data_IF_672072783760
#
_entry.id   IF_672072783760
#
_cell.length_a   1.000
_cell.length_b   1.000
_cell.length_c   1.000
_cell.angle_alpha   90.00
_cell.angle_beta   90.00
_cell.angle_gamma   90.00
#
_symmetry.space_group_name_H-M   'P 1'
#
loop_
_entity.id
_entity.type
_entity.pdbx_description
1 polymer ?
#
# COMPACT_ATOMS: atom_id res chain seq x y z
N UNK A 1 24.82 27.28 20.64
CA UNK A 1 25.62 26.38 19.63
C UNK A 1 24.81 25.02 20.16
N UNK A 2 23.80 24.83 20.89
CA UNK A 2 23.54 23.26 22.05
C UNK A 2 21.95 23.40 21.95
N UNK A 3 21.44 23.23 20.64
CA UNK A 3 20.26 22.69 20.37
C UNK A 3 19.50 22.83 18.97
N UNK A 4 20.39 22.11 17.90
CA UNK A 4 20.45 21.59 17.29
C UNK A 4 19.72 19.88 16.76
N UNK A 5 20.78 19.42 17.45
CA UNK A 5 20.70 17.70 17.18
C UNK A 5 20.09 16.56 18.15
N UNK A 6 18.66 17.10 17.99
CA UNK A 6 17.55 16.34 18.86
C UNK A 6 16.56 15.96 17.34
N UNK A 7 16.52 14.74 17.01
CA UNK A 7 15.26 14.81 15.92
C UNK A 7 14.23 14.39 16.98
N UNK A 8 13.24 15.18 16.95
CA UNK A 8 12.18 14.75 17.64
C UNK A 8 11.28 13.49 17.26
N UNK A 9 12.31 12.41 17.70
CA UNK A 9 11.40 11.09 17.70
C UNK A 9 10.09 10.64 18.00
N UNK A 10 9.01 11.23 16.83
CA UNK A 10 7.07 10.53 16.79
C UNK A 10 6.99 9.27 17.15
N UNK A 11 7.28 8.96 18.22
CA UNK A 11 7.13 7.72 18.97
C UNK A 11 5.33 7.21 18.48
N UNK A 12 4.58 7.80 18.91
CA UNK A 12 3.43 7.16 18.62
C UNK A 12 2.64 8.43 18.43
N UNK A 13 1.06 8.13 18.42
CA UNK A 13 -0.24 9.05 17.72
C UNK A 13 0.09 10.63 18.91
N UNK A 14 0.24 9.95 20.43
CA UNK A 14 0.02 11.48 21.02
C UNK A 14 1.29 12.26 21.04
N UNK A 15 2.32 11.62 20.40
CA UNK A 15 3.97 13.01 20.59
C UNK A 15 3.71 13.46 19.63
N UNK A 16 2.44 13.12 18.12
CA UNK A 16 2.26 13.96 16.89
C UNK A 16 1.29 15.41 17.93
N UNK A 17 0.20 14.36 18.52
CA UNK A 17 -1.15 15.55 19.07
C UNK A 17 -0.47 16.36 20.34
N UNK A 18 0.95 16.23 20.66
CA UNK A 18 1.66 16.91 21.72
C UNK A 18 2.96 17.85 20.91
N UNK A 19 3.06 17.75 19.25
CA UNK A 19 3.72 18.59 18.61
C UNK A 19 2.74 19.78 18.70
N UNK A 20 1.46 19.67 18.20
CA UNK A 20 0.64 20.88 18.09
C UNK A 20 0.23 21.41 19.24
N UNK A 21 -0.07 20.75 20.53
CA UNK A 21 -0.17 21.50 21.67
C UNK A 21 1.23 22.22 21.75
N UNK A 22 2.28 21.87 21.63
CA UNK A 22 3.43 23.15 21.79
C UNK A 22 3.08 24.40 20.66
N UNK A 23 2.59 24.15 20.05
CA UNK A 23 1.97 25.53 18.93
C UNK A 23 2.46 25.23 17.61
N UNK A 24 2.40 26.27 16.56
CA UNK A 24 2.67 26.28 15.14
C UNK A 24 4.54 26.34 14.87
N UNK A 25 5.01 26.81 15.60
CA UNK A 25 6.56 26.88 15.67
C UNK A 25 6.96 25.55 15.75
N UNK A 26 6.82 24.98 16.50
CA UNK A 26 6.96 23.82 16.80
C UNK A 26 7.25 22.77 15.78
N UNK A 27 5.69 22.84 15.29
CA UNK A 27 5.29 21.71 13.94
C UNK A 27 6.03 22.48 12.71
N UNK A 28 6.13 24.16 12.69
CA UNK A 28 7.05 24.54 11.41
C UNK A 28 8.56 23.70 11.78
N UNK A 29 9.33 23.67 13.00
CA UNK A 29 10.47 23.37 13.14
C UNK A 29 10.68 21.75 13.05
N UNK A 30 9.80 21.11 13.46
CA UNK A 30 9.63 19.86 13.07
C UNK A 30 9.68 19.53 11.25
N UNK A 31 8.96 20.08 10.61
CA UNK A 31 8.50 19.93 9.13
C UNK A 31 9.85 20.28 8.63
N UNK A 32 10.61 21.54 9.28
CA UNK A 32 11.35 22.06 8.78
C UNK A 32 13.02 21.25 8.44
N UNK A 33 12.96 20.78 10.10
CA UNK A 33 14.30 19.77 10.17
C UNK A 33 13.92 18.05 9.53
N UNK A 34 12.23 18.10 8.83
CA UNK A 34 12.76 16.96 7.85
C UNK A 34 12.40 16.70 6.58
N UNK A 35 12.69 18.53 6.32
CA UNK A 35 12.60 18.91 4.60
C UNK A 35 11.59 18.65 4.14
N UNK A 36 10.30 18.63 4.97
CA UNK A 36 8.37 18.62 4.58
C UNK A 36 8.16 19.71 4.20
N UNK A 37 8.74 21.08 4.42
CA UNK A 37 8.60 22.41 3.77
C UNK A 37 9.94 23.06 4.48
N UNK A 38 10.05 24.45 3.25
CA UNK A 38 11.08 25.08 3.08
C UNK A 38 11.31 25.65 4.60
N UNK A 39 12.30 26.38 4.89
CA UNK A 39 12.56 27.36 6.16
C UNK A 39 12.94 28.58 5.66
N UNK A 40 12.79 28.99 4.52
CA UNK A 40 12.29 30.03 3.45
C UNK A 40 11.44 30.38 2.65
N UNK A 41 11.23 31.39 2.37
CA UNK A 41 10.22 31.41 1.01
C UNK A 41 10.64 33.14 0.63
N UNK A 42 10.87 32.88 -0.95
CA UNK A 42 10.33 34.04 -2.03
C UNK A 42 8.79 34.22 -2.21
N UNK A 43 8.35 35.46 -2.15
CA UNK A 43 7.43 35.82 -2.75
C UNK A 43 7.21 35.35 -4.36
N UNK A 44 6.57 34.28 -5.22
CA UNK A 44 5.83 34.03 -6.13
C UNK A 44 5.61 35.52 -6.94
N UNK A 45 4.93 36.35 -5.75
CA UNK A 45 3.89 37.31 -6.67
C UNK A 45 4.62 38.81 -6.61
N UNK A 46 6.21 38.80 -5.89
CA UNK A 46 7.04 39.92 -6.27
C UNK A 46 8.26 39.82 -6.81
N UNK A 47 8.36 38.20 -7.19
CA UNK A 47 9.20 37.87 -7.89
C UNK A 47 8.52 36.89 -9.15
N UNK A 48 7.54 37.19 -9.90
CA UNK A 48 7.17 36.14 -10.65
C UNK A 48 8.42 35.40 -11.73
N UNK A 49 8.29 34.07 -12.23
CA UNK A 49 9.18 33.49 -12.87
C UNK A 49 9.03 34.22 -14.44
N UNK A 50 7.71 34.49 -14.83
CA UNK A 50 8.10 34.59 -16.11
C UNK A 50 6.92 36.45 -15.99
N UNK A 51 7.89 37.46 -16.02
CA UNK A 51 7.44 39.27 -15.89
C UNK A 51 8.18 40.29 -15.30
N UNK A 52 8.01 41.41 -15.55
CA UNK A 52 8.79 42.39 -14.98
C UNK A 52 9.13 42.35 -13.49
N UNK A 53 10.25 42.10 -13.04
CA UNK A 53 10.71 42.31 -11.72
C UNK A 53 10.52 43.47 -11.18
N UNK A 54 9.49 44.43 -9.65
CA UNK A 54 9.81 45.14 -9.33
C UNK A 54 10.42 45.64 -8.48
N UNK A 55 11.94 46.14 -9.00
CA UNK A 55 13.66 45.70 -8.31
C UNK A 55 13.44 46.27 -7.08
N UNK A 56 12.08 47.18 -6.39
CA UNK A 56 12.48 47.98 -4.85
C UNK A 56 11.98 46.75 -3.86
N UNK A 57 11.20 46.04 -4.28
CA UNK A 57 10.19 45.52 -3.34
C UNK A 57 11.45 43.95 -2.91
N UNK A 58 11.58 44.36 -1.78
CA UNK A 58 12.02 43.32 -0.62
C UNK A 58 10.95 41.77 -1.02
N UNK A 59 11.70 41.12 -1.72
CA UNK A 59 10.38 39.71 -2.25
C UNK A 59 10.55 38.55 -1.00
N UNK A 60 11.63 38.76 0.34
CA UNK A 60 11.80 37.76 0.95
C UNK A 60 10.40 37.40 2.11
N UNK A 61 10.48 36.55 2.30
CA UNK A 61 9.06 36.15 3.03
C UNK A 61 9.03 35.76 4.59
N UNK A 62 8.36 36.89 5.55
CA UNK A 62 8.63 36.39 7.18
C UNK A 62 7.59 35.82 6.91
N UNK A 63 8.09 35.04 8.22
CA UNK A 63 6.82 34.18 9.27
C UNK A 63 6.04 34.73 10.14
N UNK A 64 4.57 35.07 10.06
CA UNK A 64 4.31 35.65 10.83
C UNK A 64 3.05 34.95 11.63
N UNK A 65 2.14 35.73 12.65
CA UNK A 65 0.76 34.41 13.09
C UNK A 65 -0.17 35.20 13.08
N UNK A 66 -1.22 34.32 12.26
CA UNK A 66 -2.93 35.05 11.96
C UNK A 66 -3.63 33.24 12.32
N UNK A 67 -4.73 33.97 13.54
CA UNK A 67 -5.65 33.06 13.87
C UNK A 67 -4.93 31.91 14.40
N UNK A 68 -3.90 31.78 15.01
CA UNK A 68 -3.11 30.98 15.52
C UNK A 68 -2.40 29.86 14.42
N UNK A 69 -2.63 30.27 13.19
CA UNK A 69 -1.69 29.72 12.41
C UNK A 69 -0.79 30.12 11.88
N UNK A 70 0.70 29.57 11.44
CA UNK A 70 2.13 30.21 11.38
C UNK A 70 2.22 30.61 9.49
N UNK A 71 1.78 31.73 9.12
CA UNK A 71 1.99 32.17 7.66
C UNK A 71 2.53 32.80 6.95
N UNK A 72 3.27 32.74 5.77
CA UNK A 72 4.50 33.73 5.21
C UNK A 72 4.02 34.56 4.42
N UNK A 73 4.76 36.38 4.92
CA UNK A 73 4.60 37.47 4.60
C UNK A 73 5.23 38.15 3.97
N UNK A 74 5.18 38.67 2.79
CA UNK A 74 6.40 40.10 2.11
C UNK A 74 6.25 40.96 2.50
N UNK A 75 6.95 42.11 2.34
CA UNK A 75 6.27 43.38 2.81
C UNK A 75 5.36 44.00 2.08
N UNK A 76 4.86 43.48 0.40
CA UNK A 76 4.13 44.05 -0.05
C UNK A 76 2.79 43.44 0.48
N UNK A 77 2.43 42.70 0.91
CA UNK A 77 1.29 42.13 2.29
C UNK A 77 0.90 40.81 1.34
N UNK A 78 1.52 40.26 0.26
CA UNK A 78 1.09 38.90 0.18
C UNK A 78 1.47 38.02 1.21
N UNK A 79 0.68 36.72 0.84
CA UNK A 79 0.29 36.16 2.27
C UNK A 79 0.73 34.34 1.19
N UNK A 80 1.01 33.78 2.41
CA UNK A 80 1.11 32.23 1.77
C UNK A 80 1.28 31.44 2.46
N UNK A 81 0.86 30.38 2.94
CA UNK A 81 0.61 28.87 3.91
C UNK A 81 2.07 28.60 3.99
N UNK A 82 2.21 28.09 4.97
CA UNK A 82 3.80 27.35 5.48
C UNK A 82 3.72 26.20 4.60
N UNK A 83 2.98 25.51 4.27
CA UNK A 83 2.95 24.60 3.40
C UNK A 83 3.01 24.58 1.96
N UNK A 84 3.07 25.66 1.10
CA UNK A 84 2.54 26.59 -0.34
C UNK A 84 3.34 25.76 -1.07
N UNK A 85 4.34 25.12 -1.25
CA UNK A 85 5.25 24.34 -1.83
C UNK A 85 5.44 22.99 -1.80
N UNK A 86 4.58 22.73 -0.76
CA UNK A 86 4.83 21.45 -0.25
C UNK A 86 3.34 20.43 -1.19
N UNK A 87 4.21 19.80 -2.52
CA UNK A 87 2.69 19.17 -3.29
C UNK A 87 2.10 18.11 -2.24
N UNK A 88 2.59 17.41 -1.43
CA UNK A 88 2.08 16.61 -0.52
C UNK A 88 1.36 17.14 0.56
N UNK A 89 1.69 18.73 0.96
CA UNK A 89 0.27 19.21 2.00
C UNK A 89 -0.40 19.99 1.46
N UNK A 90 -0.46 20.20 -0.41
CA UNK A 90 -1.40 20.74 -0.58
C UNK A 90 -2.22 20.48 -1.40
N UNK A 91 -1.96 19.31 -1.98
CA UNK A 91 -2.37 18.58 -3.21
C UNK A 91 -4.37 18.04 -2.61
N UNK A 92 -5.51 18.33 -3.68
CA UNK A 92 -6.31 17.67 -3.83
C UNK A 92 -6.82 17.42 -5.02
N UNK A 93 -7.27 16.51 -5.35
CA UNK A 93 -8.26 16.00 -6.55
C UNK A 93 -8.83 16.33 -6.76
N UNK A 94 -8.85 17.20 -8.34
CA UNK A 94 -9.84 17.96 -8.95
C UNK A 94 -10.46 19.13 -8.96
N UNK A 95 -9.71 19.96 -9.65
CA UNK A 95 -10.66 21.27 -10.16
C UNK A 95 -12.25 20.55 -10.56
N UNK A 96 -12.71 20.83 -10.08
CA UNK A 96 -14.28 20.65 -9.93
C UNK A 96 -14.71 21.62 -11.88
N UNK A 97 -15.09 20.79 -12.52
CA UNK A 97 -15.56 21.70 -13.50
C UNK A 97 -15.84 22.91 -13.40
N UNK A 98 -16.11 23.65 -12.67
CA UNK A 98 -16.41 25.20 -12.22
C UNK A 98 -15.75 25.98 -11.15
N UNK A 99 -14.12 25.44 -11.60
CA UNK A 99 -13.61 26.16 -11.20
C UNK A 99 -12.99 26.86 -9.89
N UNK A 100 -13.97 26.40 -8.68
CA UNK A 100 -13.56 26.61 -7.26
C UNK A 100 -12.48 25.78 -6.35
N UNK A 101 -11.86 26.33 -6.17
CA UNK A 101 -10.83 25.56 -5.17
C UNK A 101 -11.55 25.55 -3.88
N UNK A 102 -10.77 24.03 -3.74
CA UNK A 102 -11.13 23.57 -2.25
C UNK A 102 -9.29 23.20 -2.40
N UNK A 103 -8.15 23.75 -1.32
CA UNK A 103 -7.80 24.68 -0.47
C UNK A 103 -8.81 24.66 0.56
N UNK A 104 -8.71 24.13 2.03
CA UNK A 104 -8.12 23.33 2.64
C UNK A 104 -8.93 22.18 3.29
N UNK A 105 -9.55 21.17 3.22
CA UNK A 105 -10.52 20.73 4.38
C UNK A 105 -9.31 19.57 5.56
N UNK A 106 -8.70 19.91 5.22
CA UNK A 106 -7.60 19.34 6.40
C UNK A 106 -6.43 20.18 7.10
N UNK A 107 -6.48 20.47 8.20
CA UNK A 107 -5.11 20.99 9.16
C UNK A 107 -4.19 19.57 8.74
N UNK A 108 -2.91 20.66 9.35
CA UNK A 108 -1.19 19.63 8.95
C UNK A 108 -1.59 18.51 9.91
N UNK A 109 -1.99 19.38 11.22
CA UNK A 109 -2.51 18.12 12.14
C UNK A 109 -3.23 16.73 12.05
N UNK A 110 -4.19 16.89 11.43
CA UNK A 110 -5.21 16.01 10.73
C UNK A 110 -4.35 15.48 9.59
N UNK A 111 -3.69 15.85 8.44
CA UNK A 111 -2.85 15.28 7.33
C UNK A 111 -1.58 13.97 8.05
N UNK A 112 -0.92 14.58 9.26
CA UNK A 112 0.21 14.02 9.97
C UNK A 112 -0.60 12.50 10.34
N UNK A 113 -1.54 12.87 11.20
CA UNK A 113 -2.39 11.75 12.29
C UNK A 113 -2.98 11.08 10.90
N UNK A 114 -3.83 11.20 10.30
CA UNK A 114 -3.92 10.22 9.03
C UNK A 114 -3.26 9.75 8.18
N UNK A 115 -1.67 10.31 7.99
CA UNK A 115 -0.44 9.97 7.43
C UNK A 115 0.22 8.53 8.35
N UNK A 116 0.08 9.01 10.29
CA UNK A 116 0.53 7.72 10.88
C UNK A 116 -0.29 7.02 11.08
N UNK A 117 -1.48 6.82 10.94
CA UNK A 117 -2.69 5.76 10.76
C UNK A 117 -2.85 4.62 9.93
N UNK A 118 -1.94 5.54 8.09
CA UNK A 118 -2.10 4.86 7.03
C UNK A 118 -0.68 3.59 7.19
N UNK A 119 0.38 4.14 8.05
CA UNK A 119 1.31 4.25 7.58
C UNK A 119 1.20 2.36 8.53
N UNK A 120 -0.19 2.74 9.66
CA UNK A 120 0.25 1.03 10.74
C UNK A 120 -1.52 0.60 10.24
N UNK A 121 -1.86 0.64 8.89
CA UNK A 121 -2.89 -0.17 8.14
C UNK A 121 -4.28 0.04 9.17
N UNK A 122 -4.43 1.20 9.76
CA UNK A 122 -5.45 1.78 10.47
C UNK A 122 -6.95 1.60 9.29
N UNK A 123 -8.10 1.10 9.26
CA UNK A 123 -9.17 1.80 8.71
C UNK A 123 -9.60 3.02 8.42
N UNK A 124 -9.62 3.34 7.37
CA UNK A 124 -10.04 4.85 7.08
C UNK A 124 -11.33 5.40 7.95
N UNK A 125 -12.38 4.41 8.61
CA UNK A 125 -13.27 5.15 9.42
C UNK A 125 -12.40 4.97 10.83
N UNK A 126 -11.06 4.61 11.71
CA UNK A 126 -10.62 4.90 12.63
C UNK A 126 -9.28 6.10 12.36
N UNK A 127 -8.88 6.15 11.35
CA UNK A 127 -8.36 7.10 11.20
C UNK A 127 -8.80 8.59 11.19
N UNK A 128 -10.42 8.66 10.03
CA UNK A 128 -11.13 9.86 10.27
C UNK A 128 -11.54 10.31 11.93
N UNK A 129 -11.66 9.42 12.99
CA UNK A 129 -12.33 9.46 13.99
C UNK A 129 -10.87 10.10 15.08
N UNK A 130 -9.76 9.64 14.38
CA UNK A 130 -8.32 9.92 15.16
C UNK A 130 -7.96 11.24 15.22
N UNK A 131 -8.25 12.00 13.53
CA UNK A 131 -8.05 12.84 12.97
C UNK A 131 -9.14 14.11 13.15
N UNK A 132 -10.51 13.47 13.81
CA UNK A 132 -11.95 14.51 13.45
C UNK A 132 -11.94 15.02 12.07
N UNK A 133 -11.91 14.05 11.07
CA UNK A 133 -12.11 14.31 9.89
C UNK A 133 -13.32 13.57 9.35
N UNK A 134 -13.78 14.09 8.36
CA UNK A 134 -14.48 12.80 7.18
C UNK A 134 -14.22 12.00 6.85
N UNK A 135 -14.74 10.55 6.69
CA UNK A 135 -13.85 9.32 6.04
C UNK A 135 -13.73 9.82 4.67
N UNK A 136 -14.21 10.26 3.89
CA UNK A 136 -13.80 11.13 2.20
C UNK A 136 -12.45 11.57 2.40
N UNK A 137 -12.39 12.69 3.73
CA UNK A 137 -11.06 13.21 3.64
C UNK A 137 -10.09 12.10 3.60
N UNK A 138 -10.12 11.28 4.82
CA UNK A 138 -9.15 10.29 5.42
C UNK A 138 -9.18 9.42 4.32
N UNK A 139 -9.92 8.76 3.71
CA UNK A 139 -9.78 8.13 1.73
C UNK A 139 -8.85 9.00 0.87
N UNK A 140 -9.30 9.84 0.77
CA UNK A 140 -8.26 11.16 0.00
C UNK A 140 -6.94 11.30 0.37
N UNK A 141 -6.86 11.34 1.70
CA UNK A 141 -5.15 11.86 1.72
C UNK A 141 -4.66 10.12 2.12
N UNK A 142 -5.15 9.06 2.46
CA UNK A 142 -4.82 7.50 2.51
C UNK A 142 -4.52 7.40 0.66
N UNK A 143 -5.06 7.42 -0.39
CA UNK A 143 -5.13 7.64 -1.78
C UNK A 143 -3.86 8.54 -2.22
N UNK A 144 -3.53 10.09 -1.30
CA UNK A 144 -2.86 10.59 -1.44
C UNK A 144 -0.87 9.87 -1.22
N UNK A 145 -1.24 9.31 0.01
CA UNK A 145 -0.08 8.70 0.39
C UNK A 145 0.22 7.46 -0.39
N UNK A 146 -0.53 7.28 -0.92
CA UNK A 146 -0.31 5.25 -2.12
C UNK A 146 0.57 6.10 -3.13
N UNK A 147 0.08 7.76 -3.96
CA UNK A 147 1.08 8.00 -4.82
C UNK A 147 2.36 8.69 -4.50
N UNK A 148 2.77 8.39 -3.56
CA UNK A 148 3.97 8.73 -2.84
C UNK A 148 4.92 7.79 -3.03
N UNK A 149 4.20 6.32 -2.94
CA UNK A 149 4.77 5.16 -2.81
C UNK A 149 4.86 4.82 -4.20
N UNK A 150 3.69 4.97 -4.88
CA UNK A 150 4.04 4.97 -6.63
C UNK A 150 5.15 6.22 -7.22
N UNK A 151 5.23 7.29 -7.16
CA UNK A 151 6.29 7.98 -7.90
C UNK A 151 7.81 7.32 -6.93
N UNK A 152 7.67 6.77 -5.84
CA UNK A 152 9.05 6.40 -5.12
C UNK A 152 9.67 4.77 -6.39
N UNK A 153 8.56 4.70 -6.53
CA UNK A 153 9.11 3.28 -7.26
C UNK A 153 9.23 3.03 -8.67
N UNK A 154 8.90 4.42 -8.99
CA UNK A 154 9.50 4.62 -10.95
C UNK A 154 10.08 5.09 -10.55
N UNK A 155 10.78 5.72 -9.98
CA UNK A 155 12.16 6.40 -9.40
C UNK A 155 13.17 5.60 -8.41
N UNK A 156 14.59 5.00 -9.06
CA UNK A 156 15.15 4.35 -8.19
C UNK A 156 15.77 4.99 -7.93
N UNK A 157 16.28 6.72 -7.83
CA UNK A 157 17.00 7.53 -6.54
C UNK A 157 16.05 7.69 -5.71
N UNK A 158 14.40 7.80 -5.73
CA UNK A 158 13.60 8.28 -4.29
C UNK A 158 13.71 7.20 -3.64
N UNK A 159 13.50 5.24 -4.55
CA UNK A 159 13.47 4.52 -3.44
C UNK A 159 14.67 3.19 -3.58
N UNK A 160 16.04 3.69 -4.00
CA UNK A 160 17.24 2.88 -3.49
C UNK A 160 17.22 1.16 -3.25
N UNK A 161 16.22 1.27 -1.83
CA UNK A 161 15.77 0.03 -1.18
C UNK A 161 14.86 -0.92 -2.56
N UNK A 162 14.36 -0.34 -3.29
CA UNK A 162 13.44 -1.00 -4.59
C UNK A 162 14.51 -1.81 -5.51
N UNK A 163 15.94 -2.00 -5.48
CA UNK A 163 16.71 -2.46 -6.73
C UNK A 163 16.50 -3.86 -7.32
N UNK A 164 17.07 -4.47 -7.36
CA UNK A 164 16.81 -6.39 -7.89
C UNK A 164 16.94 -7.11 -6.90
N UNK A 165 15.57 -8.29 -6.65
CA UNK A 165 15.26 -9.07 -5.34
C UNK A 165 16.44 -10.08 -5.77
N UNK A 166 16.58 -10.87 -5.08
CA UNK A 166 17.28 -12.36 -5.28
C UNK A 166 18.68 -12.54 -5.12
N UNK A 167 19.17 -12.97 -6.36
CA UNK A 167 20.94 -13.75 -5.95
C UNK A 167 20.84 -14.81 -5.62
N UNK A 168 22.53 -15.18 -6.28
CA UNK A 168 22.90 -16.54 -5.86
C UNK A 168 22.66 -17.06 -4.12
N UNK A 169 22.21 -18.41 -4.38
CA UNK A 169 21.48 -19.17 -3.04
C UNK A 169 20.45 -18.05 -2.43
N UNK A 170 19.40 -17.13 -3.17
CA UNK A 170 18.51 -16.92 -3.00
C UNK A 170 16.72 -17.33 -3.68
N UNK A 171 15.71 -17.05 -2.83
CA UNK A 171 14.97 -18.03 -3.53
C UNK A 171 13.67 -16.60 -3.48
N UNK A 172 13.78 -16.77 -5.20
CA UNK A 172 11.65 -15.81 -5.45
C UNK A 172 10.61 -16.86 -5.86
N UNK A 173 9.37 -16.58 -5.30
CA UNK A 173 8.68 -16.93 -5.96
C UNK A 173 7.53 -15.87 -6.75
N UNK A 174 7.54 -16.70 -7.74
CA UNK A 174 6.17 -15.68 -8.77
C UNK A 174 5.20 -16.54 -9.23
N UNK A 175 3.37 -16.05 -9.13
CA UNK A 175 2.63 -16.35 -10.12
C UNK A 175 1.34 -14.98 -10.23
N UNK A 176 0.76 -15.10 -11.32
CA UNK A 176 -0.01 -14.31 -11.62
C UNK A 176 -1.74 -14.32 -11.69
N UNK A 177 -2.49 -13.07 -10.78
CA UNK A 177 -3.61 -13.40 -10.61
C UNK A 177 -4.41 -12.63 -11.54
N UNK A 178 -5.74 -13.69 -11.98
CA UNK A 178 -6.38 -12.50 -12.39
C UNK A 178 -7.25 -11.09 -11.29
N UNK A 179 -7.46 -10.29 -11.71
CA UNK A 179 -8.04 -9.10 -10.73
C UNK A 179 -9.33 -8.32 -11.03
N UNK A 180 -10.44 -9.52 -11.29
CA UNK A 180 -12.01 -9.21 -11.42
C UNK A 180 -12.16 -7.83 -10.79
N UNK A 181 -12.77 -6.91 -11.78
CA UNK A 181 -13.66 -5.80 -11.02
C UNK A 181 -14.74 -6.36 -10.33
N UNK A 182 -14.84 -6.15 -9.34
CA UNK A 182 -16.44 -6.87 -9.03
C UNK A 182 -17.11 -6.01 -9.22
N UNK A 183 -18.39 -6.60 -10.69
CA UNK A 183 -18.98 -6.12 -10.99
C UNK A 183 -19.87 -5.53 -9.81
N UNK A 184 -20.86 -4.30 -10.22
CA UNK A 184 -21.86 -3.70 -9.60
C UNK A 184 -22.83 -4.73 -9.76
N UNK A 185 -23.38 -5.38 -8.63
CA UNK A 185 -24.92 -6.04 -9.02
C UNK A 185 -26.10 -4.40 -9.67
N UNK A 186 -26.20 -5.04 -10.64
CA UNK A 186 -27.45 -4.26 -11.39
C UNK A 186 -28.57 -3.78 -10.30
N UNK A 187 -28.11 -2.28 -9.87
CA UNK A 187 -29.58 -1.50 -9.42
C UNK A 187 -31.27 -2.05 -10.22
N UNK A 188 -31.40 -3.38 -10.15
CA UNK A 188 -32.55 -3.61 -10.88
C UNK A 188 -32.69 -5.42 -10.49
N UNK A 189 -33.30 -5.85 -9.30
CA UNK A 189 -33.35 -7.12 -9.02
C UNK A 189 -34.11 -7.17 -7.29
N UNK A 190 -35.13 -7.61 -7.32
CA UNK A 190 -36.45 -7.27 -6.35
C UNK A 190 -35.79 -8.68 -5.25
N UNK A 191 -34.85 -8.38 -4.25
CA UNK A 191 -34.72 -9.58 -3.26
C UNK A 191 -35.11 -9.06 -1.70
N UNK A 192 -36.36 -8.63 -1.62
CA UNK A 192 -36.63 -7.99 -0.62
C UNK A 192 -36.79 -9.06 0.59
N UNK A 193 -35.62 -9.08 1.72
CA UNK A 193 -36.26 -9.44 2.76
C UNK A 193 -37.19 -9.77 3.54
N UNK A 194 -37.80 -10.41 3.72
CA UNK A 194 -39.22 -9.90 4.45
C UNK A 194 -38.87 -10.38 5.85
N UNK A 195 -39.49 -9.54 7.21
CA UNK A 195 -39.58 -9.79 8.30
C UNK A 195 -39.97 -11.56 8.49
N UNK A 196 -38.89 -12.54 8.74
CA UNK A 196 -39.69 -13.66 8.80
C UNK A 196 -38.39 -14.97 9.73
N UNK A 197 -37.14 -14.45 9.35
CA UNK A 197 -35.85 -15.33 9.73
C UNK A 197 -35.22 -14.69 10.84
N UNK A 198 -35.64 -14.35 11.84
CA UNK A 198 -35.51 -13.83 13.62
C UNK A 198 -36.20 -14.90 14.35
N UNK A 199 -36.00 -16.67 14.20
CA UNK A 199 -35.79 -17.41 15.04
C UNK A 199 -34.31 -17.32 16.01
N UNK A 200 -34.51 -17.14 17.32
CA UNK A 200 -33.16 -17.36 18.53
C UNK A 200 -33.28 -18.48 18.89
N UNK A 201 -31.96 -19.41 18.84
CA UNK A 201 -31.72 -20.48 19.40
C UNK A 201 -32.01 -20.75 20.77
N UNK A 202 -33.10 -21.59 20.46
CA UNK A 202 -34.12 -22.04 21.72
C UNK A 202 -32.73 -22.87 22.91
N UNK A 203 -32.90 -22.77 23.85
CA UNK A 203 -32.01 -23.33 24.57
C UNK A 203 -32.02 -24.75 25.02
N UNK A 204 -32.19 -25.54 24.50
CA UNK A 204 -32.33 -27.25 24.92
C UNK A 204 -32.57 -27.31 26.79
N UNK A 205 -33.16 -28.41 26.68
CA UNK A 205 -33.95 -28.85 28.16
C UNK A 205 -32.72 -29.28 28.98
N UNK A 206 -32.68 -29.36 30.24
CA UNK A 206 -31.18 -30.01 31.29
C UNK A 206 -31.07 -31.75 30.97
N UNK A 207 -32.59 -32.51 30.51
CA UNK A 207 -32.69 -33.77 29.81
C UNK A 207 -31.14 -34.11 28.98
N UNK A 208 -31.17 -33.07 27.65
CA UNK A 208 -30.29 -33.44 26.60
C UNK A 208 -28.78 -33.46 26.91
N UNK A 209 -28.33 -32.80 28.17
CA UNK A 209 -26.90 -32.92 28.78
C UNK A 209 -26.32 -34.73 29.23
N UNK A 210 -27.10 -35.43 29.70
CA UNK A 210 -26.79 -36.60 30.36
C UNK A 210 -26.46 -37.42 29.29
N UNK A 211 -26.43 -37.57 28.09
CA UNK A 211 -26.61 -38.64 26.99
C UNK A 211 -24.97 -39.01 26.67
N UNK A 212 -23.51 -38.15 27.17
CA UNK A 212 -22.33 -38.28 26.90
C UNK A 212 -21.74 -38.23 27.75
N UNK A 213 -21.77 -40.25 28.47
CA UNK A 213 -21.44 -40.65 29.13
C UNK A 213 -21.08 -42.55 28.65
N UNK A 214 -21.08 -42.95 27.35
CA UNK A 214 -20.36 -44.39 27.44
C UNK A 214 -19.38 -44.79 25.92
N UNK A 215 -18.54 -45.34 26.10
CA UNK A 215 -18.34 -46.67 24.93
C UNK A 215 -17.66 -46.07 23.62
N UNK A 216 -16.81 -45.95 23.21
CA UNK A 216 -15.60 -45.92 22.01
C UNK A 216 -16.40 -46.33 20.98
N UNK A 217 -15.78 -45.51 19.77
CA UNK A 217 -15.22 -45.85 17.87
C UNK A 217 -16.40 -46.48 17.43
N UNK A 218 -16.68 -46.04 15.81
CA UNK A 218 -15.42 -46.28 14.95
C UNK A 218 -15.72 -45.30 13.94
N UNK A 219 -14.83 -44.95 12.99
CA UNK A 219 -14.62 -44.63 11.52
C UNK A 219 -15.20 -43.30 10.78
N UNK A 220 -14.41 -43.22 9.95
CA UNK A 220 -14.47 -42.54 8.31
C UNK A 220 -15.60 -41.06 8.82
N UNK A 221 -15.08 -39.80 8.28
CA UNK A 221 -15.64 -38.87 7.40
C UNK A 221 -15.06 -38.75 6.48
N UNK A 222 -15.58 -39.31 5.25
CA UNK A 222 -15.26 -38.65 3.64
C UNK A 222 -15.25 -37.03 3.71
N UNK A 223 -13.86 -36.72 3.58
CA UNK A 223 -14.10 -35.02 2.84
C UNK A 223 -15.10 -35.18 1.68
N UNK A 224 -15.77 -34.80 1.52
CA UNK A 224 -16.81 -34.80 -0.21
C UNK A 224 -15.68 -33.28 -1.06
N UNK A 225 -15.53 -33.93 -1.83
CA UNK A 225 -14.56 -32.97 -2.80
C UNK A 225 -15.37 -32.45 -4.01
N UNK A 226 -15.37 -30.77 -3.73
CA UNK A 226 -15.91 -29.77 -4.40
C UNK A 226 -15.04 -29.85 -5.79
N UNK A 227 -14.99 -30.67 -6.98
CA UNK A 227 -14.54 -30.72 -8.31
C UNK A 227 -14.86 -28.77 -8.81
N UNK A 228 -13.78 -28.65 -8.81
CA UNK A 228 -13.60 -27.21 -9.59
C UNK A 228 -13.03 -27.51 -11.42
N UNK A 229 -14.64 -27.84 -11.71
CA UNK A 229 -14.26 -27.93 -13.28
C UNK A 229 -13.71 -26.53 -14.03
N UNK A 230 -12.43 -27.27 -14.71
CA UNK A 230 -11.91 -26.03 -15.51
C UNK A 230 -12.57 -25.96 -16.98
N UNK A 231 -13.38 -24.82 -16.81
CA UNK A 231 -13.86 -24.80 -18.50
C UNK A 231 -12.61 -23.75 -19.42
N UNK A 232 -12.15 -24.54 -20.22
CA UNK A 232 -11.66 -24.66 -21.46
C UNK A 232 -12.32 -23.62 -22.14
N UNK A 233 -12.82 -22.41 -22.94
CA UNK A 233 -13.33 -21.46 -23.26
C UNK A 233 -12.52 -21.61 -24.86
N UNK A 234 -13.24 -22.18 -25.44
CA UNK A 234 -12.69 -22.21 -27.16
C UNK A 234 -13.55 -21.27 -27.88
N UNK A 235 -12.73 -20.94 -28.64
CA UNK A 235 -13.49 -19.87 -29.51
C UNK A 235 -14.13 -20.13 -30.39
N UNK A 236 -15.51 -19.46 -30.19
CA UNK A 236 -16.61 -19.01 -31.22
C UNK A 236 -17.33 -17.29 -31.32
N UNK A 237 -16.90 -16.73 -31.98
CA UNK A 237 -17.61 -15.18 -32.37
C UNK A 237 -18.95 -15.20 -32.42
N UNK A 238 -19.17 -14.17 -31.95
CA UNK A 238 -20.70 -13.35 -31.96
C UNK A 238 -20.99 -11.81 -31.59
N UNK A 239 -20.97 -11.11 -32.72
CA UNK A 239 -22.08 -9.83 -32.31
C UNK A 239 -21.20 -8.41 -31.42
N UNK A 240 -21.12 -7.34 -31.65
CA UNK A 240 -20.81 -6.11 -31.37
C UNK A 240 -21.59 -5.23 -30.74
N UNK A 241 -21.55 -4.77 -29.53
CA UNK A 241 -21.74 -3.77 -28.57
C UNK A 241 -21.19 -3.42 -27.27
N UNK A 242 -21.01 -1.91 -27.74
CA UNK A 242 -20.99 -0.66 -26.99
C UNK A 242 -19.84 -0.77 -25.76
N UNK A 243 -18.55 -0.38 -26.31
CA UNK A 243 -17.40 -0.02 -25.99
C UNK A 243 -17.38 1.30 -24.23
N UNK A 244 -17.15 0.57 -23.40
CA UNK A 244 -15.88 1.22 -22.58
C UNK A 244 -15.71 0.25 -21.11
N UNK A 245 -15.44 -0.86 -21.14
CA UNK A 245 -14.78 -1.73 -20.42
C UNK A 245 -13.53 -1.96 -20.66
N UNK A 246 -12.43 -1.33 -20.01
CA UNK A 246 -11.20 -1.61 -20.17
C UNK A 246 -10.80 -2.95 -19.42
N UNK A 247 -10.12 -3.45 -20.24
CA UNK A 247 -9.66 -5.21 -20.25
C UNK A 247 -9.20 -5.74 -19.08
N UNK A 248 -10.08 -6.98 -18.44
CA UNK A 248 -9.46 -7.37 -16.93
C UNK A 248 -8.02 -7.82 -16.49
N UNK A 249 -7.15 -6.82 -16.16
CA UNK A 249 -6.21 -6.55 -15.80
C UNK A 249 -5.72 -7.62 -15.18
N UNK A 250 -4.02 -8.26 -15.40
CA UNK A 250 -3.93 -9.42 -14.56
C UNK A 250 -2.96 -8.88 -13.86
N UNK A 251 -2.37 -8.78 -12.45
CA UNK A 251 -1.73 -8.98 -11.77
C UNK A 251 -0.42 -9.92 -11.83
N UNK A 252 1.00 -9.53 -11.87
CA UNK A 252 1.71 -10.75 -11.54
C UNK A 252 2.56 -10.55 -10.12
N UNK A 253 3.01 -11.43 -9.34
CA UNK A 253 3.10 -11.26 -7.99
C UNK A 253 4.40 -11.98 -7.91
N UNK A 254 5.83 -11.31 -7.32
CA UNK A 254 6.88 -11.61 -6.99
C UNK A 254 6.93 -11.74 -5.22
N UNK A 255 7.84 -12.78 -4.55
CA UNK A 255 7.98 -12.94 -3.44
C UNK A 255 9.26 -13.39 -2.88
N UNK A 256 10.25 -12.63 -2.27
CA UNK A 256 11.46 -13.22 -1.73
C UNK A 256 11.97 -13.32 -0.36
N UNK A 257 12.73 -14.00 -0.26
CA UNK A 257 13.58 -14.71 0.73
C UNK A 257 15.23 -14.81 0.52
N UNK A 258 16.29 -14.87 1.30
CA UNK A 258 17.65 -15.05 1.38
C UNK A 258 18.06 -16.75 1.19
N UNK A 259 16.60 -17.51 2.21
CA UNK A 259 17.09 -18.73 1.81
C UNK A 259 15.44 -19.70 2.59
N UNK A 260 15.90 -20.65 1.85
CA UNK A 260 14.73 -21.66 2.44
C UNK A 260 14.13 -21.85 4.35
N UNK A 261 15.21 -21.33 4.70
CA UNK A 261 15.20 -21.04 6.25
C UNK A 261 14.03 -20.02 6.73
N UNK A 262 14.33 -18.75 5.98
CA UNK A 262 13.72 -17.75 6.21
C UNK A 262 11.95 -18.21 5.71
N UNK A 263 11.99 -18.86 4.69
CA UNK A 263 10.93 -19.26 3.86
C UNK A 263 9.97 -20.50 4.95
N UNK A 264 10.49 -21.00 6.00
CA UNK A 264 9.86 -21.93 6.73
C UNK A 264 9.55 -20.69 8.10
N UNK A 265 10.43 -19.83 8.56
CA UNK A 265 9.73 -18.44 8.98
C UNK A 265 8.32 -18.05 8.74
N UNK A 266 7.98 -17.97 7.66
CA UNK A 266 7.11 -17.21 6.92
C UNK A 266 7.20 -15.74 7.13
N UNK A 267 8.65 -15.19 6.55
CA UNK A 267 9.28 -14.35 6.51
C UNK A 267 10.06 -13.64 5.58
N UNK A 268 9.07 -12.94 3.95
CA UNK A 268 9.78 -12.76 3.31
C UNK A 268 11.10 -11.11 3.25
N UNK A 269 11.32 -10.96 2.57
CA UNK A 269 12.67 -10.05 2.23
C UNK A 269 12.12 -9.36 1.76
N UNK A 270 10.52 -9.39 0.91
CA UNK A 270 10.25 -8.03 -0.19
C UNK A 270 8.72 -9.17 -0.65
N UNK A 271 7.69 -8.13 -1.50
CA UNK A 271 6.88 -8.49 -2.06
C UNK A 271 6.40 -7.65 -2.91
N UNK A 272 6.72 -7.68 -4.40
CA UNK A 272 6.15 -6.92 -5.20
C UNK A 272 5.15 -7.50 -5.82
N UNK A 273 4.12 -6.20 -7.41
CA UNK A 273 3.00 -6.88 -7.62
C UNK A 273 3.27 -5.80 -8.99
N UNK A 274 3.04 -6.20 -9.74
CA UNK A 274 2.55 -5.57 -11.10
C UNK A 274 1.50 -5.32 -11.68
N UNK A 275 0.77 -4.27 -12.34
CA UNK A 275 -0.39 -4.82 -13.40
C UNK A 275 0.07 -5.10 -14.51
N UNK A 276 -0.34 -6.27 -15.26
CA UNK A 276 -0.16 -6.32 -16.58
C UNK A 276 -1.45 -6.17 -17.26
N UNK A 277 -1.38 -6.01 -18.99
CA UNK A 277 -2.27 -6.08 -19.32
C UNK A 277 -2.31 -7.61 -20.43
N UNK A 278 -1.23 -8.08 -20.41
CA UNK A 278 -1.24 -9.74 -21.39
C UNK A 278 -0.33 -10.29 -20.17
N UNK A 279 -0.40 -11.37 -19.98
CA UNK A 279 0.16 -12.69 -19.20
C UNK A 279 1.11 -13.64 -19.97
N UNK A 280 1.58 -12.94 -21.46
CA UNK A 280 2.59 -13.67 -22.30
C UNK A 280 3.45 -13.76 -21.40
N UNK A 281 4.48 -15.24 -22.03
CA UNK A 281 6.27 -15.22 -21.68
C UNK A 281 6.57 -14.00 -21.61
N UNK A 282 6.74 -13.39 -22.55
CA UNK A 282 7.43 -12.09 -23.55
C UNK A 282 7.50 -10.77 -22.19
N UNK A 283 6.15 -10.91 -21.69
CA UNK A 283 6.08 -9.35 -20.73
C UNK A 283 6.15 -10.40 -19.07
N UNK A 284 5.96 -11.20 -19.09
CA UNK A 284 6.48 -11.92 -17.61
C UNK A 284 8.05 -11.95 -17.29
N UNK A 285 8.57 -12.72 -18.64
CA UNK A 285 10.07 -13.05 -18.82
C UNK A 285 11.02 -11.53 -18.70
N UNK A 286 10.36 -10.83 -19.38
CA UNK A 286 10.82 -9.32 -19.38
C UNK A 286 11.07 -8.85 -18.13
N UNK A 287 9.61 -9.07 -17.24
CA UNK A 287 9.39 -8.47 -15.50
C UNK A 287 10.32 -9.21 -14.84
N UNK A 288 10.38 -10.59 -15.06
CA UNK A 288 11.43 -11.26 -14.23
C UNK A 288 13.27 -10.77 -14.30
N UNK A 289 13.09 -10.65 -15.56
CA UNK A 289 14.73 -9.91 -15.46
C UNK A 289 15.11 -8.71 -15.37
N UNK A 290 13.98 -7.83 -15.20
CA UNK A 290 14.24 -6.75 -14.96
C UNK A 290 13.64 -5.78 -13.67
N UNK A 291 13.65 -7.07 -12.45
CA UNK A 291 13.19 -7.28 -11.05
C UNK A 291 14.15 -8.24 -10.08
N UNK A 292 14.45 -9.50 -10.74
CA UNK A 292 15.13 -10.39 -10.30
C UNK A 292 16.96 -10.30 -10.49
N UNK A 293 17.95 -10.60 -9.41
CA UNK A 293 19.07 -10.76 -9.57
C UNK A 293 19.74 -12.16 -10.32
N UNK A 294 20.65 -11.98 -11.39
CA UNK A 294 21.07 -12.97 -12.12
C UNK A 294 21.36 -14.11 -10.93
N UNK A 295 21.22 -15.72 -10.99
CA UNK A 295 21.74 -16.69 -10.58
C UNK A 295 20.63 -17.33 -9.32
N UNK A 296 19.75 -16.14 -9.50
CA UNK A 296 18.37 -16.42 -8.22
C UNK A 296 17.45 -18.16 -8.51
N UNK A 297 17.29 -18.90 -7.58
CA UNK A 297 16.43 -19.68 -7.48
C UNK A 297 15.09 -19.33 -7.78
N UNK A 298 14.30 -19.26 -9.15
CA UNK A 298 12.60 -19.09 -8.86
C UNK A 298 11.66 -20.40 -9.01
N UNK A 299 10.78 -20.05 -8.07
CA UNK A 299 9.32 -21.03 -7.83
C UNK A 299 8.47 -20.35 -8.36
N UNK A 300 7.69 -21.22 -9.29
CA UNK A 300 6.52 -21.01 -10.19
C UNK A 300 5.53 -21.99 -9.84
N UNK A 301 4.11 -22.31 -10.46
CA UNK A 301 3.68 -23.41 -10.83
C UNK A 301 4.19 -23.75 -12.40
N UNK A 302 3.75 -25.02 -12.89
CA UNK A 302 4.36 -25.51 -14.02
C UNK A 302 3.37 -24.85 -15.10
N UNK A 303 3.43 -23.51 -14.97
CA UNK A 303 2.54 -22.89 -16.20
C UNK A 303 3.67 -22.43 -17.91
N UNK A 304 3.38 -22.61 -18.75
CA UNK A 304 3.52 -22.59 -19.92
C UNK A 304 4.58 -21.27 -20.23
N UNK A 305 4.11 -20.28 -19.76
CA UNK A 305 5.38 -18.95 -19.92
C UNK A 305 6.00 -19.29 -19.14
N UNK A 306 6.01 -20.11 -17.95
CA UNK A 306 7.52 -19.75 -17.55
C UNK A 306 8.73 -21.17 -17.79
N UNK A 307 8.33 -21.57 -18.48
CA UNK A 307 9.40 -22.45 -19.63
C UNK A 307 10.61 -22.14 -20.23
N UNK A 308 10.48 -21.02 -20.17
CA UNK A 308 11.86 -20.52 -20.60
C UNK A 308 12.88 -19.62 -19.55
N UNK A 309 12.73 -19.50 -18.31
CA UNK A 309 13.15 -19.08 -17.28
C UNK A 309 14.73 -19.54 -17.38
N UNK A 310 14.94 -20.82 -17.27
CA UNK A 310 15.87 -21.85 -17.19
C UNK A 310 17.11 -21.21 -18.47
N UNK A 311 16.77 -20.81 -19.66
CA UNK A 311 17.64 -20.47 -20.48
C UNK A 311 17.52 -19.46 -20.82
N UNK A 312 17.40 -18.69 -19.72
CA UNK A 312 17.13 -17.19 -19.88
C UNK A 312 19.13 -17.13 -19.52
N UNK A 313 20.13 -15.94 -19.94
CA UNK A 313 21.31 -15.93 -19.99
C UNK A 313 21.38 -15.24 -18.40
N UNK A 314 21.32 -14.55 -17.83
CA UNK A 314 21.28 -14.50 -16.07
C UNK A 314 21.06 -15.96 -15.28
N UNK A 315 20.84 -17.29 -15.93
CA UNK A 315 21.53 -18.35 -15.13
C UNK A 315 20.20 -18.30 -13.91
N UNK A 316 19.22 -18.55 -14.34
CA UNK A 316 18.15 -18.68 -13.23
C UNK A 316 17.82 -19.99 -12.92
N UNK A 317 17.85 -20.81 -11.84
CA UNK A 317 17.77 -21.82 -11.40
C UNK A 317 15.67 -22.18 -11.25
N UNK A 318 15.19 -22.41 -12.06
CA UNK A 318 13.96 -22.63 -12.09
C UNK A 318 13.37 -24.21 -11.37
N UNK A 319 12.47 -23.75 -10.91
CA UNK A 319 12.20 -25.02 -10.28
C UNK A 319 10.65 -25.20 -9.67
N UNK A 320 9.60 -25.87 -10.27
CA UNK A 320 8.06 -25.81 -10.38
C UNK A 320 7.02 -26.92 -9.70
N UNK A 321 6.11 -26.29 -9.77
CA UNK A 321 5.11 -27.61 -8.36
C UNK A 321 4.06 -27.68 -9.62
N UNK A 322 3.79 -28.92 -9.52
CA UNK A 322 2.62 -29.81 -10.42
C UNK A 322 1.50 -29.44 -9.41
N UNK A 323 0.49 -28.50 -9.66
CA UNK A 323 -0.96 -28.86 -8.95
C UNK A 323 -1.83 -29.86 -8.85
N UNK A 324 -1.45 -30.28 -10.17
CA UNK A 324 -2.76 -31.25 -10.55
C UNK A 324 -1.70 -32.56 -10.22
N UNK A 325 -0.63 -32.78 -9.62
CA UNK A 325 -0.04 -34.04 -9.00
C UNK A 325 -0.01 -33.71 -7.63
N UNK A 326 0.29 -33.00 -7.28
CA UNK A 326 0.69 -32.64 -5.48
C UNK A 326 0.49 -31.39 -4.82
N UNK A 327 0.22 -31.15 -3.97
CA UNK A 327 -0.05 -29.95 -2.98
C UNK A 327 1.29 -29.42 -2.26
N UNK A 328 1.73 -30.60 -2.04
CA UNK A 328 3.34 -29.85 -1.97
C UNK A 328 4.27 -31.40 -2.58
N UNK A 329 5.24 -30.66 -3.46
CA UNK A 329 5.95 -31.89 -3.43
C UNK A 329 7.01 -32.09 -2.03
N UNK A 330 6.66 -33.22 -1.82
CA UNK A 330 7.08 -33.80 -0.80
C UNK A 330 8.87 -34.12 -1.03
N UNK A 331 9.67 -34.29 -2.33
CA UNK A 331 10.41 -34.72 -2.91
C UNK A 331 11.38 -33.38 -2.55
N UNK A 332 11.11 -31.93 -2.64
CA UNK A 332 11.87 -30.78 -3.25
C UNK A 332 11.28 -29.86 -1.96
N UNK A 333 10.28 -29.73 -1.36
CA UNK A 333 9.75 -28.81 -0.64
C UNK A 333 8.77 -27.60 -1.39
N UNK A 334 8.63 -27.83 -2.77
CA UNK A 334 8.12 -26.50 -3.49
C UNK A 334 7.13 -26.23 -3.33
N UNK A 335 6.38 -24.73 -2.95
CA UNK A 335 4.65 -24.20 -3.05
C UNK A 335 4.56 -23.32 -3.21
N UNK A 336 3.21 -23.15 -3.27
CA UNK A 336 2.15 -21.80 -3.24
C UNK A 336 2.08 -20.88 -2.58
N UNK A 337 2.10 -21.62 -1.12
CA UNK A 337 1.00 -20.99 -0.23
C UNK A 337 1.79 -19.40 0.38
N UNK A 338 3.21 -19.10 -0.20
CA UNK A 338 3.22 -18.13 0.38
C UNK A 338 3.07 -16.60 -0.59
N UNK A 339 2.75 -16.74 -2.29
CA UNK A 339 2.32 -15.66 -3.04
C UNK A 339 0.69 -15.97 -2.61
N UNK A 340 0.26 -17.37 -2.50
CA UNK A 340 -1.27 -16.85 -2.32
C UNK A 340 -1.65 -15.82 -0.95
N UNK A 341 -0.83 -16.31 0.22
CA UNK A 341 -0.92 -15.36 1.11
C UNK A 341 -0.50 -13.83 1.31
N UNK A 342 0.16 -13.72 0.32
CA UNK A 342 0.37 -12.19 0.07
C UNK A 342 -0.69 -11.96 -0.75
N UNK A 343 -1.49 -12.83 -1.96
CA UNK A 343 -2.72 -12.17 -2.61
C UNK A 343 -3.22 -11.85 -1.65
N UNK A 344 -3.86 -12.92 -0.86
CA UNK A 344 -4.91 -12.41 0.39
C UNK A 344 -4.71 -10.96 0.95
N UNK A 345 -3.45 -10.96 1.56
CA UNK A 345 -3.23 -9.15 1.73
C UNK A 345 -3.76 -8.02 0.95
N UNK A 346 -3.65 -8.37 -0.46
CA UNK A 346 -3.55 -7.50 -1.29
C UNK A 346 -5.64 -7.00 -1.88
N UNK A 347 -6.05 -8.25 -1.71
CA UNK A 347 -7.53 -8.71 -1.70
C UNK A 347 -8.16 -8.02 -0.35
N UNK A 348 -7.47 -8.35 0.23
CA UNK A 348 -8.05 -7.38 1.90
C UNK A 348 -7.72 -5.92 1.97
N UNK A 349 -6.91 -5.20 1.01
CA UNK A 349 -6.32 -4.31 1.48
C UNK A 349 -7.31 -3.24 0.45
N UNK A 350 -7.37 -3.93 -0.86
CA UNK A 350 -8.32 -3.51 -1.42
C UNK A 350 -9.53 -3.63 -1.38
N UNK A 351 -10.21 -4.49 -0.96
CA UNK A 351 -11.57 -4.79 -0.39
C UNK A 351 -11.85 -3.53 0.75
N UNK A 352 -11.04 -2.69 1.62
CA UNK A 352 -11.20 -2.18 2.32
C UNK A 352 -11.68 -0.84 1.78
N UNK A 353 -10.98 -0.42 0.74
CA UNK A 353 -11.11 0.93 -0.24
C UNK A 353 -12.78 1.12 -0.87
N UNK A 354 -13.38 0.39 -0.84
CA UNK A 354 -14.86 0.15 -1.28
C UNK A 354 -15.06 0.88 -2.73
N UNK A 355 -14.22 0.93 -3.21
CA UNK A 355 -14.68 1.77 -4.59
C UNK A 355 -14.04 0.76 -5.85
N UNK A 356 -14.13 0.65 -7.01
CA UNK A 356 -13.63 -0.40 -8.14
C UNK A 356 -12.32 -0.28 -8.47
N UNK A 357 -11.55 -1.46 -8.45
CA UNK A 357 -10.20 -1.43 -8.80
C UNK A 357 -9.59 -1.22 -9.79
N UNK A 358 -10.16 -0.77 -10.85
CA UNK A 358 -9.73 -0.20 -12.26
C UNK A 358 -8.38 0.80 -11.88
N UNK A 359 -8.95 1.91 -11.62
CA UNK A 359 -7.77 2.90 -12.35
C UNK A 359 -7.16 3.49 -10.79
N UNK A 360 -7.20 2.58 -9.80
CA UNK A 360 -6.04 3.29 -8.73
C UNK A 360 -5.50 2.07 -7.82
N UNK A 361 -5.46 0.62 -8.98
CA UNK A 361 -4.59 -0.88 -8.60
C UNK A 361 -3.50 -0.42 -8.45
N UNK A 362 -2.32 -0.14 -9.39
CA UNK A 362 -0.92 0.44 -9.80
C UNK A 362 -0.91 0.93 -8.33
N UNK A 363 -1.69 2.08 -7.56
CA UNK A 363 -1.01 3.05 -6.01
C UNK A 363 -1.31 1.65 -5.45
N UNK A 364 -2.46 1.05 -4.91
CA UNK A 364 -2.38 0.04 -4.13
C UNK A 364 -1.05 -1.44 -4.18
N UNK A 365 -0.71 -1.60 -5.31
CA UNK A 365 0.29 -2.61 -5.66
C UNK A 365 2.04 -1.61 -4.92
N UNK A 366 1.96 -0.28 -5.47
CA UNK A 366 2.81 0.27 -4.71
C UNK A 366 3.18 0.72 -3.37
N UNK A 367 1.88 0.63 -2.74
CA UNK A 367 2.05 0.41 -1.06
C UNK A 367 2.13 -0.88 -0.58
N UNK A 368 2.12 -1.66 -1.52
CA UNK A 368 2.24 -3.21 -0.56
C UNK A 368 3.60 -3.48 -0.58
N UNK A 369 4.13 -2.54 -2.29
CA UNK A 369 5.89 -3.31 -2.47
C UNK A 369 6.58 -2.53 -1.30
N UNK A 370 6.39 -0.58 -1.28
CA UNK A 370 7.40 0.11 -0.56
C UNK A 370 6.96 -0.31 1.19
N UNK A 371 5.75 -0.74 1.92
CA UNK A 371 5.60 -1.46 2.84
C UNK A 371 5.92 -3.11 3.18
N UNK A 372 6.46 -3.61 1.86
CA UNK A 372 6.80 -5.05 1.97
C UNK A 372 8.63 -4.45 2.54
N UNK A 373 9.35 -3.16 2.19
CA UNK A 373 10.13 -3.32 2.43
C UNK A 373 11.05 -2.29 3.22
N UNK A 374 9.37 -2.20 4.53
CA UNK A 374 9.79 -1.79 5.51
C UNK A 374 10.19 -3.02 7.11
N UNK A 375 11.29 -3.72 6.62
CA UNK A 375 11.39 -4.50 7.87
C UNK A 375 12.27 -4.03 8.69
N UNK A 376 11.21 -4.42 9.94
CA UNK A 376 11.76 -4.07 11.36
C UNK A 376 12.21 -5.35 11.64
N UNK A 377 13.78 -5.51 12.08
CA UNK A 377 14.34 -6.46 12.66
C UNK A 377 13.50 -7.25 13.58
N UNK A 378 12.80 -8.35 13.29
CA UNK A 378 11.97 -9.35 14.91
C UNK A 378 13.40 -9.53 15.83
N UNK A 379 13.48 -9.47 17.06
CA UNK A 379 14.51 -9.58 17.62
C UNK A 379 14.50 -11.14 17.60
N UNK A 380 15.95 -11.65 18.27
CA UNK A 380 15.98 -13.17 19.03
C UNK A 380 14.16 -13.59 20.08
N UNK A 381 13.84 -14.94 19.70
CA UNK A 381 12.98 -15.32 20.61
C UNK A 381 12.02 -15.04 22.02
N UNK A 382 13.41 -14.01 22.63
CA UNK A 382 13.33 -13.56 23.94
C UNK A 382 12.93 -12.19 23.87
N UNK A 383 13.19 -10.89 22.92
CA UNK A 383 12.79 -10.09 22.63
C UNK A 383 11.91 -9.84 22.05
N UNK A 384 11.10 -8.76 22.91
CA UNK A 384 9.51 -8.33 22.28
C UNK A 384 10.12 -6.59 21.52
N UNK A 385 9.80 -6.73 20.77
CA UNK A 385 10.14 -5.64 19.70
C UNK A 385 9.11 -4.95 20.39
N UNK A 386 9.10 -3.77 20.79
CA UNK A 386 7.98 -2.65 21.47
C UNK A 386 7.43 -2.25 19.79
N UNK A 387 6.08 -2.45 19.89
CA UNK A 387 5.35 -2.20 18.69
C UNK A 387 4.83 -1.03 17.82
N UNK A 388 5.03 0.13 19.16
CA UNK A 388 5.51 1.98 19.25
C UNK A 388 7.13 1.69 18.38
N UNK A 389 7.77 0.95 18.14
CA UNK A 389 9.21 1.37 17.39
C UNK A 389 9.13 1.05 16.25
N UNK A 390 8.46 -0.10 16.15
CA UNK A 390 7.83 -0.26 14.29
C UNK A 390 7.06 0.53 13.67
N UNK A 391 6.15 0.74 14.67
CA UNK A 391 5.43 1.24 13.93
C UNK A 391 5.75 3.24 13.86
N UNK A 392 6.52 3.90 15.06
CA UNK A 392 7.75 5.06 14.37
C UNK A 392 8.40 5.00 13.31
N UNK A 393 9.54 3.52 13.43
CA UNK A 393 10.14 3.53 11.87
C UNK A 393 9.34 3.55 10.70
N UNK A 394 8.11 3.26 10.26
CA UNK A 394 7.68 2.79 8.94
C UNK A 394 7.12 4.97 8.77
N UNK A 395 6.66 5.34 9.59
CA UNK A 395 6.56 6.55 9.56
C UNK A 395 7.42 7.76 9.37
N UNK A 396 8.48 7.08 10.14
CA UNK A 396 9.80 8.42 9.92
C UNK A 396 10.65 8.26 8.56
N UNK A 397 10.33 6.98 7.95
CA UNK A 397 10.73 6.20 6.60
C UNK A 397 9.87 7.09 5.80
N UNK A 398 8.74 7.35 6.03
CA UNK A 398 7.72 7.57 4.89
C UNK A 398 7.69 9.18 4.87
N UNK A 399 7.90 9.94 6.43
CA UNK A 399 8.42 11.10 5.90
C UNK A 399 9.53 11.17 4.94
N UNK A 400 10.32 10.40 5.40
CA UNK A 400 11.88 10.94 4.49
C UNK A 400 11.91 10.69 2.91
N UNK A 401 10.63 9.30 2.53
CA UNK A 401 10.21 9.09 1.07
C UNK A 401 9.24 10.36 0.46
N UNK A 402 8.16 11.34 1.49
CA UNK A 402 8.17 12.68 0.88
C UNK A 402 8.79 13.31 0.80
N UNK A 403 10.01 13.26 1.73
CA UNK A 403 10.98 14.50 1.69
C UNK A 403 11.51 14.25 -0.12
N UNK A 404 11.97 12.91 -0.97
CA UNK A 404 12.80 12.03 -1.49
C UNK A 404 12.34 13.10 -2.57
N UNK A 405 11.02 11.96 -2.76
CA UNK A 405 9.85 12.86 -4.15
C UNK A 405 9.38 13.48 -4.17
N UNK A 406 9.02 14.43 -3.34
CA UNK A 406 8.49 16.28 -3.85
C UNK A 406 9.80 17.06 -3.37
N UNK A 407 10.77 16.94 -3.53
CA UNK A 407 12.20 17.59 -3.46
C UNK A 407 11.88 18.87 -3.55
N UNK A 408 11.98 19.69 -1.76
CA UNK A 408 11.41 20.86 -1.54
C UNK A 408 12.73 22.25 -2.02
#
# INVERSE_FOLDING_TARGET
MAAADAVRELRNIRDIVNLFYEGPDAVFQFLTQHGLIMESMLCDKCLPLDGPVDCDIDVEMSLFRRNNELRWRCKARHERTIRHHSEFFTWEHGTTANGRNNSNRLSLEQMLILTWCWCWDNSPESAAQNAACSIVSALSHYSQCRRVCYAALDDREACPEAGLMGGPGHLVQIDECSVKARRKRAANGRGRLGPGDLQEPHRGTPEEQAALADGTAVDAVEEEEEEEEEVDETEEGGEEEGDNDEPAGWVFGMVWWRSLEEKRQRIPQETRFFSVQKRDAETLLNLIRSHVAPGTQIWSDCWRAYMGIDQLPEGYIHLTVNHSEFYTDDTTGVNTNAIEAAWNRLRHNICRTKRGVGKELSFHLAELWWKSLQHVPRPSRNGRTNRTFRNSHIFMNFLDLIRRVYAL
#
